data_IF_613930256489
#
_entry.id   IF_613930256489
#
_cell.length_a   1.000
_cell.length_b   1.000
_cell.length_c   1.000
_cell.angle_alpha   90.00
_cell.angle_beta   90.00
_cell.angle_gamma   90.00
#
_symmetry.space_group_name_H-M   'P 1'
#
loop_
_entity.id
_entity.type
_entity.pdbx_description
1 polymer ?
#
# COMPACT_ATOMS: atom_id res chain seq x y z
N UNK A 1 41.75 -2.43 29.72
CA UNK A 1 40.34 -2.42 30.27
C UNK A 1 39.70 -1.07 29.97
N UNK A 2 39.67 -0.07 30.69
CA UNK A 2 38.78 1.22 30.83
C UNK A 2 38.76 1.80 29.08
N UNK A 3 39.57 1.91 28.40
CA UNK A 3 39.26 2.58 26.97
C UNK A 3 38.64 1.78 26.44
N UNK A 4 38.75 0.17 26.58
CA UNK A 4 38.01 -1.03 25.81
C UNK A 4 36.51 -0.71 26.12
N UNK A 5 36.01 -0.34 26.96
CA UNK A 5 35.02 -0.47 27.15
C UNK A 5 34.03 1.11 27.04
N UNK A 6 34.63 2.15 26.87
CA UNK A 6 34.24 2.97 26.03
C UNK A 6 34.58 3.67 24.67
N UNK A 7 35.10 2.59 23.97
CA UNK A 7 34.71 2.44 22.69
C UNK A 7 33.70 1.58 21.96
N UNK A 8 33.41 0.30 23.37
CA UNK A 8 32.34 -0.51 23.17
C UNK A 8 30.75 0.59 23.18
N UNK A 9 31.11 1.22 23.89
CA UNK A 9 29.36 2.27 24.73
C UNK A 9 29.89 3.40 23.47
N UNK A 10 30.26 3.75 22.78
CA UNK A 10 30.39 4.62 21.81
C UNK A 10 29.91 3.86 20.30
N UNK A 11 30.34 2.97 20.25
CA UNK A 11 29.86 2.04 18.65
C UNK A 11 28.41 1.42 19.30
N UNK A 12 28.00 1.64 20.28
CA UNK A 12 26.43 0.60 20.58
C UNK A 12 25.39 1.87 20.63
N UNK A 13 26.21 3.41 20.94
CA UNK A 13 25.32 4.12 20.65
C UNK A 13 24.94 4.84 18.79
N UNK A 14 25.91 4.21 17.85
CA UNK A 14 26.26 5.10 16.62
C UNK A 14 24.44 4.06 15.50
N UNK A 15 24.08 2.78 16.64
CA UNK A 15 23.37 2.55 15.57
C UNK A 15 21.41 2.76 15.56
N UNK A 16 21.27 3.85 16.47
CA UNK A 16 19.97 3.93 16.16
C UNK A 16 19.40 5.37 15.54
N UNK A 17 20.48 6.20 14.69
CA UNK A 17 20.48 7.33 13.56
C UNK A 17 19.41 7.11 12.78
N UNK A 18 19.06 5.70 12.08
CA UNK A 18 18.32 4.99 10.91
C UNK A 18 17.23 5.60 11.28
N UNK A 19 16.92 6.24 10.64
CA UNK A 19 15.46 6.92 10.35
C UNK A 19 14.85 5.87 9.14
N UNK A 20 14.38 4.64 9.16
CA UNK A 20 13.69 3.72 8.40
C UNK A 20 12.20 4.99 7.64
N UNK A 21 12.34 5.60 7.02
CA UNK A 21 11.34 5.94 6.11
C UNK A 21 10.77 4.92 5.51
N UNK A 22 10.07 4.62 6.04
CA UNK A 22 8.62 3.45 5.46
C UNK A 22 8.25 4.53 4.49
N UNK A 23 8.37 4.58 3.06
CA UNK A 23 7.18 5.02 2.01
C UNK A 23 5.87 3.72 2.26
N UNK A 24 5.05 3.91 3.30
CA UNK A 24 3.82 3.25 2.86
C UNK A 24 3.19 3.76 1.70
N UNK A 25 3.09 3.40 0.74
CA UNK A 25 2.44 3.52 -0.55
C UNK A 25 0.66 3.68 0.06
N UNK A 26 0.77 4.91 0.15
CA UNK A 26 -0.94 4.81 0.72
C UNK A 26 -1.90 4.64 -0.26
N UNK A 27 -1.45 5.02 -1.45
CA UNK A 27 -2.47 4.74 -2.54
C UNK A 27 -2.01 3.62 -3.29
N UNK A 28 -2.82 3.03 -2.53
CA UNK A 28 -3.91 1.34 -3.18
C UNK A 28 -4.65 1.77 -4.61
N UNK A 29 -4.49 1.39 -5.72
CA UNK A 29 -4.98 1.29 -6.86
C UNK A 29 -6.27 1.68 -6.58
N UNK A 30 -7.38 1.15 -5.63
CA UNK A 30 -8.32 1.46 -5.58
C UNK A 30 -9.19 2.66 -5.04
N UNK A 31 -7.88 3.47 -4.11
CA UNK A 31 -8.25 4.73 -4.01
C UNK A 31 -8.09 5.57 -5.41
N UNK A 32 -7.40 5.99 -5.87
CA UNK A 32 -7.51 6.57 -7.47
C UNK A 32 -8.63 5.57 -8.28
N UNK A 33 -8.96 4.78 -8.63
CA UNK A 33 -10.13 3.88 -9.58
C UNK A 33 -11.57 3.24 -9.39
N UNK A 34 -12.40 3.18 -9.98
CA UNK A 34 -13.60 2.76 -9.71
C UNK A 34 -14.07 1.74 -10.68
N UNK A 35 -15.22 1.04 -10.54
CA UNK A 35 -16.08 0.44 -11.72
C UNK A 35 -16.04 1.21 -12.86
N UNK A 36 -16.13 0.48 -13.83
CA UNK A 36 -16.59 1.56 -15.45
C UNK A 36 -17.70 0.73 -15.64
N UNK A 37 -18.96 1.87 -15.84
CA UNK A 37 -19.61 0.87 -16.72
C UNK A 37 -19.38 1.41 -17.85
N UNK A 38 -20.32 0.02 -18.65
CA UNK A 38 -19.92 -0.52 -20.49
C UNK A 38 -21.28 0.60 -20.76
N UNK A 39 -21.03 0.85 -21.97
CA UNK A 39 -21.84 1.88 -22.88
C UNK A 39 -22.17 0.84 -24.34
N UNK A 40 -23.82 1.28 -24.50
CA UNK A 40 -23.93 0.39 -25.61
C UNK A 40 -23.53 0.75 -26.86
N UNK A 41 -22.50 1.58 -26.90
CA UNK A 41 -21.94 2.57 -28.08
C UNK A 41 -20.38 1.68 -28.19
N UNK A 42 -20.17 0.90 -27.19
CA UNK A 42 -18.80 0.68 -26.80
C UNK A 42 -18.50 -0.09 -28.14
N UNK A 43 -17.27 -0.10 -28.23
CA UNK A 43 -16.97 -1.65 -29.43
C UNK A 43 -16.38 -2.66 -28.58
N UNK A 44 -16.45 -3.54 -29.25
CA UNK A 44 -16.26 -4.87 -28.69
C UNK A 44 -14.53 -4.54 -27.76
N UNK A 45 -13.66 -4.07 -28.58
CA UNK A 45 -12.31 -4.34 -27.87
C UNK A 45 -12.53 -3.24 -26.15
N UNK A 46 -13.35 -1.98 -26.46
CA UNK A 46 -13.76 -1.27 -25.13
C UNK A 46 -14.42 -1.81 -24.53
N UNK A 47 -15.72 -2.90 -24.40
CA UNK A 47 -16.07 -3.81 -23.62
C UNK A 47 -15.15 -4.84 -23.08
N UNK A 48 -14.16 -5.24 -24.04
CA UNK A 48 -13.38 -6.32 -23.46
C UNK A 48 -12.48 -5.55 -22.42
N UNK A 49 -11.94 -4.03 -22.46
CA UNK A 49 -11.12 -3.46 -21.72
C UNK A 49 -11.82 -3.41 -20.72
N UNK A 50 -12.87 -2.92 -20.29
CA UNK A 50 -14.31 -2.49 -18.92
C UNK A 50 -14.12 -3.86 -18.54
N UNK A 51 -14.09 -4.87 -19.40
CA UNK A 51 -14.67 -6.28 -18.31
C UNK A 51 -13.48 -6.95 -17.80
N UNK A 52 -11.71 -6.56 -17.99
CA UNK A 52 -10.80 -6.73 -17.99
C UNK A 52 -10.99 -5.84 -16.54
N UNK A 53 -10.55 -4.85 -16.44
CA UNK A 53 -10.39 -3.58 -15.52
C UNK A 53 -11.67 -3.94 -14.68
N UNK A 54 -12.84 -4.05 -14.51
CA UNK A 54 -13.89 -4.18 -13.45
C UNK A 54 -13.09 -5.46 -13.24
N UNK A 55 -13.35 -6.85 -13.39
CA UNK A 55 -12.65 -8.13 -12.99
C UNK A 55 -11.54 -7.75 -11.81
N UNK A 56 -10.49 -7.04 -12.34
CA UNK A 56 -9.07 -6.68 -12.07
C UNK A 56 -9.61 -6.01 -10.38
N UNK A 57 -10.48 -5.35 -10.46
CA UNK A 57 -10.34 -4.29 -9.47
C UNK A 57 -11.58 -4.95 -8.55
N UNK A 58 -12.69 -5.71 -8.92
CA UNK A 58 -13.42 -6.57 -7.59
C UNK A 58 -11.99 -7.73 -6.95
N UNK A 59 -10.96 -7.94 -7.94
CA UNK A 59 -9.94 -9.35 -7.50
C UNK A 59 -9.30 -8.31 -6.37
N UNK A 60 -9.28 -7.40 -6.44
CA UNK A 60 -7.78 -6.70 -5.40
C UNK A 60 -8.41 -5.30 -4.76
N UNK A 61 -9.96 -4.69 -4.87
CA UNK A 61 -10.55 -3.97 -4.09
C UNK A 61 -11.58 -4.07 -3.83
N UNK A 62 -12.58 -5.08 -3.95
CA UNK A 62 -13.51 -5.52 -3.31
C UNK A 62 -12.96 -6.17 -1.97
N UNK A 63 -13.16 -5.52 -0.99
CA UNK A 63 -13.10 -5.97 0.44
C UNK A 63 -13.63 -7.51 0.69
N UNK A 64 -12.91 -8.30 1.48
CA UNK A 64 -13.15 -9.18 2.28
C UNK A 64 -11.82 -8.04 3.46
N UNK A 65 -12.89 -8.10 4.89
CA UNK A 65 -12.42 -6.48 5.43
C UNK A 65 -11.47 -7.43 6.62
N UNK A 66 -10.43 -7.49 6.71
CA UNK A 66 -9.30 -7.88 8.22
C UNK A 66 -8.52 -6.32 8.13
N UNK A 67 -9.63 -5.33 8.62
CA UNK A 67 -9.51 -4.96 10.08
C UNK A 67 -10.19 -3.53 9.68
N UNK A 68 -11.30 -3.87 10.55
CA UNK A 68 -12.03 -3.12 11.42
C UNK A 68 -11.48 -2.55 12.54
N UNK A 69 -10.81 -1.24 12.00
CA UNK A 69 -10.84 -0.08 12.97
C UNK A 69 -11.50 1.25 13.42
N UNK A 70 -12.51 0.87 13.04
CA UNK A 70 -13.91 1.85 13.17
C UNK A 70 -13.66 2.25 14.97
N UNK A 71 -13.10 3.31 14.92
CA UNK A 71 -12.61 3.48 16.44
C UNK A 71 -12.22 5.41 16.22
N UNK A 72 -13.31 6.32 16.64
CA UNK A 72 -13.30 7.31 17.36
C UNK A 72 -12.61 8.71 16.78
N UNK A 73 -13.35 9.10 15.82
CA UNK A 73 -13.63 10.19 16.53
C UNK A 73 -15.11 11.28 15.93
#
# INVERSE_FOLDING_TARGET
>A
MKKLLVALAVMGLLSSCTNTVTYEVTNSSCAGFSLIKASRQDTTETLRQVLIHNQTYRQICSDKPNNEKQNER
#
